data_IF_165350128726
#
_entry.id   IF_165350128726
#
_cell.length_a   1.000
_cell.length_b   1.000
_cell.length_c   1.000
_cell.angle_alpha   90.00
_cell.angle_beta   90.00
_cell.angle_gamma   90.00
#
_symmetry.space_group_name_H-M   'P 1'
#
loop_
_entity.id
_entity.type
_entity.pdbx_description
1 polymer ?
#
# COMPACT_ATOMS: atom_id res chain seq x y z
N UNK A 1 -9.98 -59.76 -55.38
CA UNK A 1 -10.24 -59.35 -54.22
C UNK A 1 -9.53 -59.69 -52.94
N UNK A 2 -8.78 -59.12 -52.74
CA UNK A 2 -7.72 -59.56 -52.10
C UNK A 2 -6.72 -58.69 -51.87
N UNK A 3 -6.28 -58.25 -50.55
CA UNK A 3 -5.68 -58.82 -48.91
C UNK A 3 -5.38 -57.53 -48.19
N UNK A 4 -6.32 -57.33 -47.02
CA UNK A 4 -5.04 -57.20 -45.82
C UNK A 4 -4.08 -56.44 -45.60
N UNK A 5 -4.45 -55.67 -43.99
CA UNK A 5 -3.60 -54.50 -42.72
C UNK A 5 -2.65 -54.32 -43.56
N UNK A 6 -2.07 -53.44 -43.46
CA UNK A 6 -1.01 -52.54 -42.65
C UNK A 6 -1.37 -51.50 -41.52
N UNK A 7 -0.65 -51.65 -40.14
CA UNK A 7 -0.57 -51.76 -39.32
C UNK A 7 0.51 -50.34 -39.13
N UNK A 8 -0.12 -49.23 -38.19
CA UNK A 8 0.88 -48.31 -38.08
C UNK A 8 0.61 -47.08 -36.84
N UNK A 9 1.11 -48.23 -35.82
CA UNK A 9 0.96 -47.96 -34.23
C UNK A 9 2.01 -46.44 -34.84
N UNK A 10 1.77 -45.22 -34.67
CA UNK A 10 2.95 -44.18 -34.20
C UNK A 10 2.94 -44.17 -32.54
N UNK A 11 3.78 -45.24 -32.22
CA UNK A 11 4.11 -45.24 -30.54
C UNK A 11 5.12 -44.00 -30.49
N UNK A 12 4.51 -42.69 -30.40
CA UNK A 12 5.29 -41.71 -29.54
C UNK A 12 5.58 -41.74 -28.03
N UNK A 13 6.43 -42.38 -27.65
CA UNK A 13 6.95 -42.75 -26.46
C UNK A 13 7.07 -40.89 -26.12
N UNK A 14 6.92 -39.99 -25.87
CA UNK A 14 7.00 -38.94 -25.16
C UNK A 14 7.36 -39.34 -23.46
N UNK A 15 8.96 -39.46 -23.65
CA UNK A 15 9.67 -39.19 -21.91
C UNK A 15 9.03 -37.87 -21.72
N UNK A 16 8.29 -38.12 -20.83
CA UNK A 16 8.20 -37.04 -19.49
C UNK A 16 9.04 -37.17 -18.94
N UNK A 17 10.38 -36.31 -18.99
CA UNK A 17 11.78 -36.37 -18.61
C UNK A 17 11.44 -34.91 -17.34
N UNK A 18 10.64 -35.27 -16.12
CA UNK A 18 10.66 -34.78 -14.92
C UNK A 18 11.48 -33.99 -14.22
N UNK A 19 12.14 -33.03 -15.01
CA UNK A 19 12.90 -31.88 -14.59
C UNK A 19 12.40 -31.38 -13.19
N UNK A 20 12.95 -32.20 -12.13
CA UNK A 20 12.55 -31.54 -10.92
C UNK A 20 13.42 -30.03 -10.98
N UNK A 21 12.53 -29.48 -11.27
CA UNK A 21 12.82 -27.62 -11.21
C UNK A 21 12.25 -27.50 -9.57
N UNK A 22 13.26 -27.43 -8.83
CA UNK A 22 12.97 -27.12 -7.54
C UNK A 22 12.75 -25.96 -7.43
N UNK A 23 11.72 -25.46 -7.60
CA UNK A 23 10.79 -24.30 -6.87
C UNK A 23 10.88 -23.89 -5.81
N UNK A 24 12.33 -23.01 -5.61
CA UNK A 24 12.08 -22.05 -3.96
C UNK A 24 11.31 -21.83 -3.70
N UNK A 25 10.75 -22.82 -2.76
CA UNK A 25 9.19 -22.39 -2.04
C UNK A 25 9.53 -21.14 -1.38
N UNK A 26 9.31 -19.95 -1.98
CA UNK A 26 9.38 -18.64 -1.29
C UNK A 26 8.74 -18.96 0.05
N UNK A 27 9.73 -18.97 0.98
CA UNK A 27 8.93 -18.35 2.31
C UNK A 27 8.47 -17.40 2.39
N UNK A 28 6.73 -17.67 2.88
CA UNK A 28 5.88 -16.76 2.96
C UNK A 28 7.26 -15.99 4.46
N UNK A 29 7.78 -15.56 4.70
CA UNK A 29 8.52 -14.99 5.96
C UNK A 29 7.39 -14.38 7.13
N UNK A 30 6.94 -14.99 7.92
CA UNK A 30 6.12 -14.14 9.48
C UNK A 30 6.96 -13.11 9.32
N UNK A 31 6.51 -12.09 9.51
CA UNK A 31 7.01 -10.98 10.24
C UNK A 31 6.82 -10.79 11.64
N UNK A 32 8.18 -10.82 12.30
CA UNK A 32 8.31 -11.43 13.46
C UNK A 32 8.23 -9.57 14.21
N UNK A 33 7.54 -9.84 15.53
CA UNK A 33 7.31 -8.12 15.65
C UNK A 33 8.34 -7.42 16.05
N UNK A 34 9.47 -8.18 15.94
CA UNK A 34 11.18 -7.37 16.76
C UNK A 34 11.98 -6.88 15.44
N UNK A 35 11.22 -6.84 14.06
CA UNK A 35 11.78 -6.59 12.93
C UNK A 35 11.37 -4.85 12.71
N UNK A 36 10.53 -4.68 13.42
CA UNK A 36 10.52 -3.07 12.79
C UNK A 36 10.26 -2.32 14.18
N UNK A 37 11.30 -2.16 14.83
CA UNK A 37 11.52 -1.26 16.05
C UNK A 37 12.31 -0.03 15.13
N UNK A 38 12.08 1.10 14.80
CA UNK A 38 12.92 1.98 14.55
C UNK A 38 14.34 2.05 14.91
N UNK A 39 15.53 1.98 14.25
CA UNK A 39 16.60 2.42 14.68
C UNK A 39 16.62 3.19 14.58
N UNK A 40 17.43 3.56 16.52
CA UNK A 40 18.37 4.65 17.40
C UNK A 40 18.82 5.51 16.24
N UNK A 41 17.87 6.83 16.06
CA UNK A 41 18.40 7.75 14.78
C UNK A 41 17.47 8.14 13.74
N UNK A 42 16.38 7.17 13.40
CA UNK A 42 15.39 7.03 12.20
C UNK A 42 13.73 8.19 13.04
N UNK A 43 13.86 8.35 14.39
CA UNK A 43 12.94 8.94 15.25
C UNK A 43 13.85 10.20 15.45
N UNK A 44 14.16 11.24 14.08
CA UNK A 44 14.26 12.54 14.25
C UNK A 44 13.23 13.35 15.24
N UNK A 45 13.78 14.14 16.24
CA UNK A 45 13.12 15.08 17.10
C UNK A 45 12.46 16.32 16.49
N UNK A 46 13.46 16.68 15.39
CA UNK A 46 12.85 17.60 14.17
C UNK A 46 12.48 16.60 12.91
N UNK A 47 11.00 16.58 13.04
CA UNK A 47 10.41 16.22 11.92
C UNK A 47 10.66 17.86 11.02
N UNK A 48 11.18 17.49 9.58
CA UNK A 48 11.47 18.54 8.66
C UNK A 48 10.00 18.84 8.48
N UNK A 49 10.23 20.32 8.32
CA UNK A 49 9.23 21.24 7.96
C UNK A 49 8.78 21.11 6.69
N UNK A 50 8.71 20.60 6.03
CA UNK A 50 7.89 20.57 4.25
C UNK A 50 7.68 21.78 4.20
N UNK A 51 8.10 22.11 2.52
CA UNK A 51 7.22 22.60 2.08
C UNK A 51 5.46 22.49 2.11
N UNK A 52 4.64 24.15 2.03
CA UNK A 52 3.29 23.86 2.31
C UNK A 52 2.57 23.03 0.81
N UNK A 53 1.92 22.38 1.15
CA UNK A 53 0.55 21.99 0.27
C UNK A 53 0.09 23.20 -0.70
N UNK A 54 -0.06 23.10 -2.35
CA UNK A 54 -0.12 23.86 -3.29
C UNK A 54 -1.87 24.87 -2.76
N UNK A 55 -0.96 25.90 -2.73
CA UNK A 55 -2.35 26.73 -2.43
C UNK A 55 -3.46 26.93 -0.91
N UNK A 56 -2.13 26.46 -0.34
CA UNK A 56 -2.20 26.39 1.15
C UNK A 56 -1.54 26.65 1.68
N UNK A 57 -1.55 27.15 3.30
CA UNK A 57 -0.50 27.29 4.35
C UNK A 57 -0.24 25.93 5.43
N UNK A 58 -0.78 25.01 4.58
CA UNK A 58 -0.62 23.60 5.53
C UNK A 58 0.98 22.99 5.33
N UNK A 59 1.54 22.98 5.97
CA UNK A 59 2.86 22.49 5.70
C UNK A 59 3.02 21.08 5.89
N UNK A 60 3.89 20.44 4.82
CA UNK A 60 3.66 18.68 3.98
C UNK A 60 4.24 17.97 5.39
N UNK A 61 3.92 17.17 6.32
CA UNK A 61 4.81 16.65 7.10
C UNK A 61 4.90 14.91 7.06
N UNK A 62 5.70 14.02 7.58
CA UNK A 62 5.62 12.97 7.71
C UNK A 62 4.38 12.31 8.49
N UNK A 63 3.87 11.42 7.81
CA UNK A 63 2.71 10.98 8.22
C UNK A 63 1.17 11.58 7.66
N UNK A 64 1.36 12.65 7.09
CA UNK A 64 0.45 13.17 6.41
C UNK A 64 -0.36 12.49 5.25
N UNK A 65 -1.68 11.59 5.47
CA UNK A 65 -1.97 11.21 4.34
C UNK A 65 -2.80 12.43 3.81
N UNK A 66 -2.76 12.12 2.29
CA UNK A 66 -3.56 12.19 1.22
C UNK A 66 -4.35 11.54 0.84
N UNK A 67 -6.15 12.48 0.66
CA UNK A 67 -6.98 11.41 0.00
C UNK A 67 -7.89 12.57 -0.86
N UNK A 68 -7.63 11.46 -2.20
CA UNK A 68 -8.25 12.02 -3.27
C UNK A 68 -9.85 11.33 -3.51
N UNK A 69 -10.88 12.07 -3.66
CA UNK A 69 -12.23 11.55 -3.90
C UNK A 69 -12.56 10.67 -5.17
N UNK A 70 -12.69 10.28 -5.49
CA UNK A 70 -13.05 9.07 -7.05
C UNK A 70 -13.18 9.99 -8.23
N UNK A 71 -12.47 9.60 -9.12
CA UNK A 71 -11.90 9.94 -10.56
C UNK A 71 -11.78 9.07 -10.93
N UNK A 72 -11.65 9.16 -12.95
CA UNK A 72 -11.47 8.39 -13.54
C UNK A 72 -9.83 8.00 -13.50
N UNK A 73 -9.15 9.09 -13.20
CA UNK A 73 -7.85 8.73 -12.56
C UNK A 73 -7.43 7.85 -10.98
N UNK A 74 -8.60 7.31 -10.40
CA UNK A 74 -8.30 6.58 -9.56
C UNK A 74 -9.34 5.24 -9.39
N UNK A 75 -9.57 5.28 -10.42
CA UNK A 75 -10.78 3.91 -11.07
C UNK A 75 -12.21 3.67 -10.14
N UNK A 76 -12.62 5.19 -9.64
CA UNK A 76 -13.97 5.48 -9.38
C UNK A 76 -13.76 4.94 -7.63
N UNK A 77 -12.59 4.62 -7.18
CA UNK A 77 -12.98 4.29 -5.53
C UNK A 77 -12.40 4.86 -5.04
N UNK A 78 -11.75 6.22 -5.51
CA UNK A 78 -10.93 7.09 -4.69
C UNK A 78 -9.21 6.61 -4.36
N UNK A 79 -8.14 7.22 -3.44
CA UNK A 79 -6.68 6.80 -3.80
C UNK A 79 -6.64 8.03 -2.58
N UNK A 80 -5.68 6.91 -1.83
CA UNK A 80 -4.59 7.66 -0.71
C UNK A 80 -3.05 7.08 -0.66
N UNK A 81 -2.37 8.41 -0.43
CA UNK A 81 -1.13 7.63 -0.30
C UNK A 81 -0.65 8.74 1.47
N UNK A 82 0.76 8.17 1.56
CA UNK A 82 0.80 8.61 2.20
C UNK A 82 2.14 9.45 2.74
N UNK A 83 2.55 10.34 2.92
CA UNK A 83 4.21 11.19 3.28
C UNK A 83 5.22 10.58 3.99
N UNK A 84 6.07 10.38 3.34
CA UNK A 84 7.63 9.58 3.99
C UNK A 84 7.93 10.87 5.00
N UNK A 85 9.43 10.18 5.17
CA UNK A 85 9.74 11.19 6.21
C UNK A 85 11.18 12.08 5.33
N UNK A 86 11.11 11.59 4.56
CA UNK A 86 11.59 12.52 2.86
C UNK A 86 10.86 13.32 2.09
N UNK A 87 9.67 13.21 2.78
CA UNK A 87 8.50 14.07 2.53
C UNK A 87 7.62 14.02 0.63
N UNK A 88 8.26 12.62 0.51
CA UNK A 88 7.78 11.72 -0.74
C UNK A 88 7.12 10.82 -0.30
N UNK A 89 5.53 11.47 -1.33
CA UNK A 89 4.40 10.25 -1.21
C UNK A 89 4.38 8.77 -1.51
N UNK A 90 3.99 7.63 -0.85
CA UNK A 90 4.42 6.57 -0.73
C UNK A 90 2.67 5.59 -1.15
N UNK A 91 2.42 5.03 -1.91
CA UNK A 91 0.85 4.51 -2.07
C UNK A 91 1.75 3.41 -2.89
N UNK A 92 0.93 2.31 -2.88
CA UNK A 92 0.33 1.19 -4.09
C UNK A 92 -0.50 1.40 -5.01
N UNK A 93 -0.28 1.32 -6.39
CA UNK A 93 -0.79 1.66 -7.50
C UNK A 93 -0.85 0.59 -8.64
N UNK A 94 -1.78 0.44 -9.71
CA UNK A 94 -1.84 -0.41 -10.79
C UNK A 94 -0.45 -0.23 -11.40
N UNK A 95 -0.42 0.87 -11.87
CA UNK A 95 0.99 1.17 -12.97
C UNK A 95 2.06 1.18 -12.38
N UNK A 96 2.46 0.43 -11.03
CA UNK A 96 3.90 0.34 -9.91
C UNK A 96 3.28 -0.01 -8.91
N UNK A 97 3.50 -1.40 -8.70
CA UNK A 97 2.46 -2.14 -7.38
C UNK A 97 3.26 -1.32 -5.69
N UNK A 98 4.32 -0.62 -5.46
CA UNK A 98 4.96 0.48 -4.86
C UNK A 98 4.96 1.37 -5.15
N UNK A 99 4.97 2.68 -5.28
CA UNK A 99 5.42 4.05 -6.05
C UNK A 99 6.13 4.86 -4.68
N UNK A 100 7.21 5.57 -4.93
CA UNK A 100 7.63 6.65 -4.25
C UNK A 100 8.05 7.78 -4.94
N UNK A 101 7.62 8.74 -4.84
CA UNK A 101 7.37 10.13 -5.91
C UNK A 101 7.10 11.26 -4.95
N UNK A 102 7.66 12.42 -5.55
CA UNK A 102 7.39 13.96 -5.05
C UNK A 102 5.66 13.72 -5.50
N UNK A 103 5.82 15.35 -4.55
CA UNK A 103 3.68 15.86 -4.31
C UNK A 103 3.18 16.26 -5.52
N UNK A 104 4.76 16.50 -6.70
CA UNK A 104 4.53 17.32 -8.00
C UNK A 104 3.59 16.15 -8.38
N UNK A 105 4.76 14.58 -8.93
CA UNK A 105 4.77 14.06 -9.68
C UNK A 105 3.66 13.05 -9.49
N UNK A 106 2.80 13.09 -7.95
CA UNK A 106 1.84 12.69 -8.02
C UNK A 106 0.65 12.92 -8.54
N UNK A 107 0.48 14.26 -8.26
CA UNK A 107 -0.73 15.41 -8.64
C UNK A 107 -0.50 15.35 -10.12
N UNK A 108 0.45 14.93 -10.96
CA UNK A 108 0.17 15.30 -12.39
C UNK A 108 -0.15 13.96 -12.82
N UNK A 109 -0.75 13.10 -11.96
CA UNK A 109 -1.51 11.76 -12.56
C UNK A 109 -3.07 12.10 -12.57
N UNK A 110 -2.93 13.26 -12.00
CA UNK A 110 -4.90 13.63 -11.85
C UNK A 110 -5.20 15.10 -12.61
N UNK A 111 -6.49 14.95 -13.12
CA UNK A 111 -7.03 15.53 -13.97
C UNK A 111 -6.82 17.32 -13.31
N UNK A 112 -6.96 18.63 -14.25
CA UNK A 112 -6.74 19.75 -13.12
C UNK A 112 -8.32 19.96 -12.89
N UNK A 113 -7.93 20.44 -11.63
CA UNK A 113 -9.54 20.52 -11.36
C UNK A 113 -10.01 19.54 -9.51
N UNK A 114 -9.09 18.00 -9.75
CA UNK A 114 -9.03 17.13 -9.18
C UNK A 114 -9.09 17.56 -7.14
N UNK A 115 -9.55 17.55 -6.72
CA UNK A 115 -9.72 18.31 -4.98
C UNK A 115 -8.69 17.36 -4.18
N UNK A 116 -7.82 17.34 -3.78
CA UNK A 116 -6.99 16.43 -2.65
C UNK A 116 -7.61 17.11 -1.32
N UNK A 117 -7.51 16.19 -0.67
CA UNK A 117 -7.74 16.55 1.26
C UNK A 117 -6.42 15.78 1.66
N UNK A 118 -6.05 16.72 2.82
CA UNK A 118 -5.06 16.56 3.45
C UNK A 118 -6.01 16.08 5.44
N UNK A 119 -5.28 14.77 5.63
CA UNK A 119 -5.32 14.33 6.98
C UNK A 119 -4.20 14.42 7.85
N UNK A 120 -4.14 14.53 9.11
CA UNK A 120 -3.41 14.21 9.27
C UNK A 120 -3.34 13.85 10.78
N UNK A 121 -2.46 12.91 11.77
CA UNK A 121 -3.30 12.18 12.82
C UNK A 121 -3.26 13.07 14.00
N UNK A 122 -4.43 12.85 14.84
CA UNK A 122 -4.74 13.23 15.97
C UNK A 122 -3.64 13.39 17.06
N UNK A 123 -3.24 14.48 17.90
CA UNK A 123 -1.97 14.08 19.34
C UNK A 123 -0.83 13.61 18.88
N UNK A 124 -0.67 13.75 17.31
CA UNK A 124 1.14 13.12 16.75
C UNK A 124 0.65 11.70 16.30
N UNK A 125 1.84 11.05 15.74
CA UNK A 125 2.39 9.64 15.51
C UNK A 125 1.96 9.73 14.05
N UNK A 126 2.86 10.19 13.11
CA UNK A 126 2.44 10.38 11.90
C UNK A 126 3.92 9.83 11.68
N UNK A 127 5.32 9.63 12.32
CA UNK A 127 6.60 9.50 12.28
C UNK A 127 6.81 8.03 11.91
N UNK A 128 6.64 7.27 12.73
CA UNK A 128 6.96 5.88 12.77
C UNK A 128 5.86 5.25 11.26
N UNK A 129 4.52 5.19 11.07
CA UNK A 129 3.80 5.38 9.64
C UNK A 129 4.46 5.84 8.75
N UNK A 130 5.09 6.87 8.54
CA UNK A 130 6.43 7.34 7.30
C UNK A 130 7.27 6.39 7.27
N UNK A 131 7.91 6.39 8.83
CA UNK A 131 9.18 5.16 8.32
C UNK A 131 8.95 4.02 7.96
N UNK A 132 7.65 3.45 8.31
CA UNK A 132 7.04 1.92 8.43
C UNK A 132 7.09 1.79 6.44
N UNK A 133 5.95 3.51 5.75
CA UNK A 133 5.98 3.14 4.35
C UNK A 133 7.16 3.37 3.62
N UNK A 134 8.27 3.86 4.05
CA UNK A 134 9.27 3.72 3.21
C UNK A 134 10.24 2.78 3.36
N UNK A 135 10.40 1.90 4.14
CA UNK A 135 11.13 0.79 4.43
C UNK A 135 9.98 -0.26 3.68
N UNK A 136 8.25 -0.07 3.48
CA UNK A 136 7.97 -0.94 2.74
C UNK A 136 7.60 -1.38 1.52
N UNK A 137 7.12 0.36 0.75
CA UNK A 137 6.76 0.77 -0.46
C UNK A 137 7.61 -0.40 -1.80
N UNK A 138 8.61 -0.35 -1.47
CA UNK A 138 9.00 -1.33 -2.67
C UNK A 138 8.91 -2.93 -2.51
N UNK A 139 8.44 -3.40 -0.99
CA UNK A 139 7.94 -4.77 -0.82
C UNK A 139 6.78 -5.10 -1.78
N UNK A 140 5.76 -4.29 -2.23
CA UNK A 140 4.72 -4.19 -2.91
C UNK A 140 4.89 -4.59 -4.41
N UNK A 141 4.35 -5.96 -4.51
CA UNK A 141 4.87 -6.85 -6.08
C UNK A 141 3.54 -6.95 -6.67
N UNK A 142 2.71 -6.91 -6.66
CA UNK A 142 1.22 -6.55 -7.20
C UNK A 142 -0.06 -5.28 -6.79
N UNK A 143 -0.34 -4.93 -7.36
CA UNK A 143 -2.35 -3.73 -6.95
C UNK A 143 -3.09 -5.32 -7.00
N UNK A 144 -3.49 -5.75 -5.45
CA UNK A 144 -4.79 -7.17 -5.45
C UNK A 144 -5.15 -6.33 -4.33
N UNK A 145 -6.72 -6.09 -4.82
CA UNK A 145 -7.35 -5.87 -3.93
C UNK A 145 -7.91 -7.00 -2.72
N UNK A 146 -7.17 -8.15 -1.98
CA UNK A 146 -7.05 -8.87 -1.74
C UNK A 146 -7.02 -8.98 0.28
N UNK A 147 -8.24 -9.26 0.77
CA UNK A 147 -7.84 -8.16 2.03
C UNK A 147 -7.85 -8.75 3.22
N UNK A 148 -6.29 -9.74 3.22
CA UNK A 148 -5.45 -10.44 4.45
C UNK A 148 -4.68 -9.41 4.12
N UNK A 149 -4.58 -8.52 5.48
CA UNK A 149 -4.35 -7.24 5.67
C UNK A 149 -2.47 -7.35 6.43
N UNK A 150 -2.11 -8.80 5.90
CA UNK A 150 -0.49 -9.04 6.82
C UNK A 150 0.21 -8.95 5.67
N UNK A 151 -0.44 -8.94 4.53
CA UNK A 151 0.65 -9.54 3.13
C UNK A 151 1.00 -7.88 2.42
N UNK A 152 2.18 -7.62 2.79
CA UNK A 152 2.69 -6.46 2.10
C UNK A 152 3.07 -6.59 0.56
N UNK A 153 3.20 -7.54 -0.17
CA UNK A 153 3.41 -8.11 -1.77
C UNK A 153 2.01 -8.15 -2.74
N UNK A 154 1.04 -8.37 -2.06
CA UNK A 154 -0.25 -8.01 -2.51
C UNK A 154 -1.05 -6.85 -2.15
N UNK A 155 -0.58 -5.90 -2.60
CA UNK A 155 -2.01 -4.41 -1.73
C UNK A 155 -2.66 -3.76 -2.90
N UNK A 156 -3.23 -2.69 -2.29
CA UNK A 156 -4.11 -1.66 -2.41
C UNK A 156 -3.74 -0.46 -1.74
N UNK A 157 -4.37 0.74 -2.46
CA UNK A 157 -4.11 1.84 -1.59
C UNK A 157 -4.49 2.31 -0.13
N UNK A 158 -5.63 2.06 -0.06
CA UNK A 158 -6.04 1.95 0.75
C UNK A 158 -5.22 1.15 2.11
N UNK A 159 -5.36 -0.21 2.42
CA UNK A 159 -4.64 -0.92 2.86
C UNK A 159 -2.76 -0.81 2.85
N UNK A 160 -1.95 -0.29 2.09
CA UNK A 160 -0.76 0.04 2.44
C UNK A 160 -1.05 0.92 3.54
N UNK A 161 -1.70 2.16 3.26
CA UNK A 161 -1.66 3.37 4.57
C UNK A 161 -2.13 2.74 5.75
N UNK A 162 -3.20 1.97 5.76
CA UNK A 162 -3.76 1.31 7.13
C UNK A 162 -2.75 0.71 7.29
N UNK A 163 -1.81 -0.37 6.88
CA UNK A 163 -0.91 -1.17 7.12
C UNK A 163 0.69 -0.33 8.05
N UNK A 164 1.12 0.96 7.14
CA UNK A 164 1.82 1.67 7.81
C UNK A 164 1.14 2.06 9.71
N UNK A 165 0.29 3.02 9.30
CA UNK A 165 -0.61 3.46 10.85
C UNK A 165 -0.81 2.15 12.10
N UNK A 166 -0.95 0.95 11.14
CA UNK A 166 -1.10 -0.48 12.50
C UNK A 166 0.22 -1.28 12.37
N UNK A 167 0.89 -1.11 11.67
CA UNK A 167 2.47 -1.65 12.19
C UNK A 167 3.51 -0.70 12.68
N UNK A 168 3.60 0.57 12.14
CA UNK A 168 4.28 1.79 12.54
C UNK A 168 4.16 2.63 13.75
N UNK A 169 2.83 2.76 13.43
CA UNK A 169 2.43 3.29 14.81
C UNK A 169 1.69 3.11 15.85
N UNK A 170 1.18 1.46 15.87
CA UNK A 170 0.00 1.18 16.28
C UNK A 170 -1.09 1.86 16.67
N UNK A 171 -1.84 2.36 15.56
CA UNK A 171 -2.78 3.08 15.26
C UNK A 171 -3.77 2.35 14.60
N UNK A 172 -4.73 2.22 15.13
CA UNK A 172 -6.36 1.47 14.16
C UNK A 172 -6.36 3.00 13.64
N UNK A 173 -6.72 3.00 11.97
CA UNK A 173 -7.47 3.76 11.08
C UNK A 173 -8.68 3.84 10.91
N UNK A 174 -9.46 2.58 10.91
CA UNK A 174 -10.63 2.51 11.06
C UNK A 174 -11.47 2.01 11.84
N UNK A 175 -12.39 2.84 12.40
CA UNK A 175 -13.23 2.23 13.89
C UNK A 175 -14.19 1.21 13.77
N UNK A 176 -14.32 0.00 12.64
CA UNK A 176 -15.06 -0.42 12.60
C UNK A 176 -14.86 -2.16 12.71
N UNK A 177 -13.61 -2.05 13.20
CA UNK A 177 -12.71 -3.32 13.45
C UNK A 177 -12.02 -3.44 14.82
N UNK A 178 -11.94 -4.64 15.22
CA UNK A 178 -11.31 -5.04 16.32
C UNK A 178 -9.86 -5.79 15.85
N UNK A 179 -9.10 -4.54 15.49
CA UNK A 179 -7.52 -5.61 14.38
C UNK A 179 -6.99 -5.56 16.27
N UNK A 180 -7.64 -5.55 16.97
CA UNK A 180 -6.71 -5.24 18.72
C UNK A 180 -6.28 -6.81 19.13
N UNK A 181 -6.62 -7.81 18.70
CA UNK A 181 -6.74 -9.01 19.25
C UNK A 181 -6.03 -9.95 18.43
N UNK A 182 -4.62 -10.44 18.67
CA UNK A 182 -3.86 -11.35 17.60
C UNK A 182 -4.42 -12.66 18.26
N UNK A 183 -5.95 -12.90 18.79
CA UNK A 183 -6.69 -14.11 18.81
C UNK A 183 -7.86 -14.78 18.07
N UNK A 184 -8.30 -13.30 17.17
CA UNK A 184 -9.17 -13.35 16.06
C UNK A 184 -8.58 -13.25 14.67
N UNK A 185 -8.46 -14.47 13.86
CA UNK A 185 -8.38 -14.56 12.96
C UNK A 185 -8.36 -13.28 12.16
N UNK A 186 -6.73 -12.65 11.93
CA UNK A 186 -6.73 -11.32 11.25
C UNK A 186 -7.32 -11.65 9.84
N UNK A 187 -8.76 -11.34 9.71
CA UNK A 187 -8.78 -12.14 8.57
C UNK A 187 -9.94 -11.45 7.69
N UNK A 188 -9.19 -11.33 6.73
CA UNK A 188 -10.02 -11.12 5.30
C UNK A 188 -11.06 -9.56 5.76
N UNK A 189 -10.41 -8.33 6.15
CA UNK A 189 -11.10 -7.44 5.65
C UNK A 189 -10.52 -6.11 4.54
N UNK A 190 -11.47 -5.73 3.58
CA UNK A 190 -11.57 -4.42 3.23
C UNK A 190 -11.09 -3.27 3.86
N UNK A 191 -10.31 -2.37 3.28
CA UNK A 191 -9.65 -1.16 4.09
C UNK A 191 -10.38 0.02 2.60
N UNK A 192 -11.24 0.88 2.83
CA UNK A 192 -11.60 1.26 1.49
C UNK A 192 -10.85 2.28 1.99
N UNK A 193 -10.47 3.85 0.76
CA UNK A 193 -10.19 5.36 1.19
C UNK A 193 -11.20 6.13 1.71
N UNK A 194 -12.23 5.59 1.59
CA UNK A 194 -13.40 6.28 2.58
C UNK A 194 -13.20 6.12 3.97
N UNK A 195 -13.09 4.84 4.35
CA UNK A 195 -12.59 4.46 6.01
C UNK A 195 -11.43 4.93 6.32
N UNK A 196 -10.58 5.65 5.64
CA UNK A 196 -9.40 6.48 5.96
C UNK A 196 -9.81 7.81 6.25
N UNK A 197 -10.78 8.57 5.43
CA UNK A 197 -11.61 9.78 5.28
C UNK A 197 -12.14 10.09 6.09
N UNK A 198 -12.52 9.05 6.84
CA UNK A 198 -13.99 9.06 8.03
C UNK A 198 -13.23 8.59 9.79
N UNK A 199 -11.72 8.07 9.07
CA UNK A 199 -10.96 7.83 10.43
C UNK A 199 -11.31 8.84 11.53
N UNK A 200 -11.38 8.48 13.08
CA UNK A 200 -11.79 9.95 13.81
C UNK A 200 -10.47 10.03 14.70
N UNK A 201 -9.52 8.95 14.33
CA UNK A 201 -8.15 9.43 14.92
C UNK A 201 -7.26 10.72 13.98
N UNK A 202 -7.97 10.66 12.47
CA UNK A 202 -7.39 12.11 11.62
C UNK A 202 -8.31 12.96 11.69
N UNK A 203 -7.29 13.80 11.43
CA UNK A 203 -8.09 15.43 11.07
C UNK A 203 -7.82 15.73 10.24
N UNK A 204 -8.49 16.51 9.39
CA UNK A 204 -8.60 17.25 8.08
C UNK A 204 -7.92 18.95 8.28
N UNK A 205 -6.46 18.92 7.13
CA UNK A 205 -5.58 19.63 7.59
C UNK A 205 -6.34 21.00 6.86
N UNK A 206 -6.89 20.66 5.84
CA UNK A 206 -7.09 21.18 4.47
C UNK A 206 -7.57 20.70 2.79
N UNK A 207 -7.72 21.34 1.83
CA UNK A 207 -7.81 20.64 1.15
C UNK A 207 -6.92 21.63 0.12
N UNK A 208 -6.67 20.99 -1.19
CA UNK A 208 -6.04 21.63 -2.32
C UNK A 208 -6.21 21.08 -3.35
N UNK A 209 -5.87 21.45 -4.49
CA UNK A 209 -6.66 21.42 -6.23
C UNK A 209 -4.83 20.95 -6.98
N UNK A 210 -5.67 20.28 -7.67
CA UNK A 210 -4.64 19.82 -9.11
C UNK A 210 -4.83 20.98 -9.87
N UNK A 211 -3.85 22.25 -10.19
CA UNK A 211 -4.00 23.80 -10.89
C UNK A 211 -4.25 23.10 -12.50
#
# INVERSE_FOLDING_TARGET
MKKVSFSFIFMMSVLFVFVLSSKAHASSESVTFNTYLPKKGDIGINAEIGPTYPGTNVYLMPGDIIHNPKSTSTYFVGHVAIVGPDLKLRHSHPYGPGISETLELYMSNFAPGDKFTILRPRGGGGAAAAAWSKNNVNNIRAYNFIPGVRVVGDNYCSKFVWQAYYFGEHRELVSNAPYSDLVTPIGLQYVYPSDILNSPILAKQGTFYRK
#
